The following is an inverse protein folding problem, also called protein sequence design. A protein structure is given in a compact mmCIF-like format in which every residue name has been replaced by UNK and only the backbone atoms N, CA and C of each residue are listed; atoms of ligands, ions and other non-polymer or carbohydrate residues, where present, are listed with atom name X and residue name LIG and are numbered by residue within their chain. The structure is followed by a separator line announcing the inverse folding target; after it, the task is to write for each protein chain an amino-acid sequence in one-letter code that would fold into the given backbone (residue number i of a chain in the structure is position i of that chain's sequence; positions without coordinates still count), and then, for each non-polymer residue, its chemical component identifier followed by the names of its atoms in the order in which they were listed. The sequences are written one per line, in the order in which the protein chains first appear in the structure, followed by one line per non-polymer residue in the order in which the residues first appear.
data_IF_006492197542
#
_entry.id   IF_006492197542
#
_cell.length_a   1.000
_cell.length_b   1.000
_cell.length_c   1.000
_cell.angle_alpha   90.00
_cell.angle_beta   90.00
_cell.angle_gamma   90.00
#
_symmetry.space_group_name_H-M   'P 1'
#
loop_
_entity.id
_entity.type
_entity.pdbx_description
1 polymer ?
#
# COMPACT_ATOMS: atom_id res chain seq x y z
N UNK A 1 53.30 -15.36 -7.16
CA UNK A 1 51.66 -15.03 -7.32
C UNK A 1 50.98 -14.39 -6.51
N UNK A 2 51.11 -13.57 -6.63
CA UNK A 2 49.34 -12.71 -5.97
C UNK A 2 49.25 -11.45 -6.84
N UNK A 3 48.29 -11.69 -8.02
CA UNK A 3 47.85 -10.37 -9.07
C UNK A 3 46.54 -10.48 -8.85
N UNK A 4 46.01 -12.14 -9.34
CA UNK A 4 44.99 -12.17 -9.94
C UNK A 4 43.84 -11.76 -8.88
N UNK A 5 43.70 -11.80 -7.25
CA UNK A 5 42.26 -11.84 -6.36
C UNK A 5 42.33 -10.27 -6.81
N UNK A 6 43.10 -9.18 -6.93
CA UNK A 6 42.84 -7.48 -6.79
C UNK A 6 41.77 -7.51 -8.00
N UNK A 7 42.10 -7.99 -8.94
CA UNK A 7 41.26 -7.54 -10.01
C UNK A 7 39.63 -8.48 -10.21
N UNK A 8 39.99 -9.84 -9.20
CA UNK A 8 38.07 -10.11 -8.98
C UNK A 8 37.63 -9.34 -8.20
N UNK A 9 38.36 -8.68 -7.11
CA UNK A 9 37.15 -7.49 -6.45
C UNK A 9 37.35 -6.15 -7.47
N UNK A 10 37.99 -5.98 -7.89
CA UNK A 10 37.73 -4.43 -8.70
C UNK A 10 36.47 -5.03 -9.53
N UNK A 11 35.98 -5.94 -10.54
CA UNK A 11 35.43 -7.07 -11.19
C UNK A 11 34.01 -7.10 -10.29
N UNK A 12 33.86 -7.37 -9.36
CA UNK A 12 32.62 -7.43 -8.61
C UNK A 12 32.10 -6.19 -7.98
N UNK A 13 32.90 -5.39 -7.64
CA UNK A 13 32.52 -4.04 -7.56
C UNK A 13 31.95 -3.18 -8.82
N UNK A 14 32.53 -3.32 -9.70
CA UNK A 14 31.79 -2.57 -11.21
C UNK A 14 30.59 -3.45 -11.53
N UNK A 15 30.16 -4.74 -11.17
CA UNK A 15 29.15 -5.68 -11.93
C UNK A 15 28.29 -5.05 -10.33
N UNK A 16 28.44 -5.29 -9.32
CA UNK A 16 27.68 -4.55 -8.48
C UNK A 16 27.29 -3.00 -8.58
N UNK A 17 28.24 -2.22 -9.14
CA UNK A 17 27.89 -1.10 -9.84
C UNK A 17 27.14 -0.41 -10.80
N UNK A 18 26.69 -2.06 -11.78
CA UNK A 18 26.25 -1.16 -12.89
C UNK A 18 24.22 -2.18 -12.47
N UNK A 19 24.01 -3.01 -10.76
CA UNK A 19 23.25 -3.21 -10.27
C UNK A 19 22.81 -1.99 -9.28
N UNK A 20 22.55 -0.93 -9.13
CA UNK A 20 21.63 -0.03 -8.46
C UNK A 20 21.19 0.29 -8.79
N UNK A 21 20.02 -0.80 -9.04
CA UNK A 21 18.55 0.09 -9.64
C UNK A 21 17.83 1.12 -8.78
N UNK A 22 17.57 2.37 -9.18
CA UNK A 22 17.29 2.99 -8.29
C UNK A 22 17.48 3.58 -7.53
N UNK A 23 18.18 4.71 -6.88
CA UNK A 23 18.26 5.35 -5.99
C UNK A 23 17.13 5.93 -5.65
N UNK A 24 16.77 6.53 -4.61
CA UNK A 24 15.22 7.43 -4.04
C UNK A 24 15.00 8.43 -5.14
N UNK A 25 16.19 9.54 -5.10
CA UNK A 25 16.77 10.53 -6.06
C UNK A 25 15.91 10.44 -7.53
N UNK A 26 16.75 8.95 -7.96
CA UNK A 26 16.59 8.72 -9.20
C UNK A 26 14.79 8.08 -8.99
N UNK A 27 14.08 7.79 -8.37
CA UNK A 27 12.49 7.41 -8.58
C UNK A 27 11.77 8.25 -8.35
N UNK A 28 11.74 9.25 -7.69
CA UNK A 28 11.85 10.67 -7.51
C UNK A 28 11.57 11.59 -8.57
N UNK A 29 13.01 11.38 -8.94
CA UNK A 29 13.16 12.44 -10.52
C UNK A 29 12.13 11.80 -11.69
N UNK A 30 11.79 10.60 -11.54
CA UNK A 30 10.96 9.67 -12.68
C UNK A 30 9.83 10.31 -12.02
N UNK A 31 9.15 10.17 -10.98
CA UNK A 31 7.75 10.80 -10.74
C UNK A 31 7.55 11.99 -11.04
N UNK A 32 8.22 13.11 -10.92
CA UNK A 32 8.64 14.32 -11.44
C UNK A 32 8.03 14.49 -12.74
N UNK A 33 8.67 13.86 -13.75
CA UNK A 33 9.05 13.58 -14.72
C UNK A 33 7.79 13.33 -15.87
N UNK A 34 7.00 12.11 -15.03
CA UNK A 34 5.85 11.48 -15.17
C UNK A 34 4.46 12.59 -15.05
N UNK A 35 4.72 13.07 -13.75
CA UNK A 35 3.68 14.29 -13.43
C UNK A 35 3.50 15.47 -14.54
N UNK A 36 4.91 15.86 -14.96
CA UNK A 36 5.13 17.27 -16.01
C UNK A 36 4.58 16.72 -17.25
N UNK A 37 3.91 15.06 -17.33
CA UNK A 37 3.33 14.93 -18.78
C UNK A 37 2.09 14.55 -18.23
N UNK A 38 1.15 14.49 -17.51
CA UNK A 38 0.18 14.47 -17.23
C UNK A 38 -0.82 15.36 -17.92
N UNK A 39 -2.20 14.92 -18.28
CA UNK A 39 -2.65 12.91 -18.26
C UNK A 39 -1.79 12.87 -19.57
N UNK A 40 -1.49 11.26 -19.27
CA UNK A 40 -0.75 10.51 -20.17
C UNK A 40 -2.06 9.34 -20.83
N UNK A 41 -2.85 9.19 -20.13
CA UNK A 41 -3.16 7.76 -20.24
C UNK A 41 -4.78 8.28 -20.00
N UNK A 42 -5.13 9.40 -21.28
CA UNK A 42 -6.73 9.91 -21.15
C UNK A 42 -7.74 8.71 -21.70
N UNK A 43 -7.39 7.38 -22.06
CA UNK A 43 -8.26 6.64 -22.21
C UNK A 43 -8.34 5.57 -21.98
N UNK A 44 -7.49 5.20 -20.70
CA UNK A 44 -7.48 4.26 -19.73
C UNK A 44 -8.69 3.16 -19.66
N UNK A 45 -8.23 1.93 -19.78
CA UNK A 45 -9.26 0.47 -20.07
C UNK A 45 -10.22 0.45 -18.55
N UNK A 46 -11.23 -0.26 -18.99
CA UNK A 46 -11.99 -0.90 -17.38
C UNK A 46 -10.91 -2.38 -17.17
N UNK A 47 -11.15 -2.35 -15.86
CA UNK A 47 -10.40 -3.63 -15.03
C UNK A 47 -11.50 -4.83 -15.28
N UNK A 48 -10.98 -6.21 -15.10
CA UNK A 48 -11.86 -7.21 -15.66
C UNK A 48 -12.43 -7.84 -14.11
N UNK A 49 -11.69 -7.23 -13.14
CA UNK A 49 -12.75 -7.88 -11.63
C UNK A 49 -13.95 -7.96 -11.76
N UNK A 50 -14.69 -9.27 -11.18
CA UNK A 50 -16.28 -9.37 -11.00
C UNK A 50 -17.06 -8.54 -10.08
N UNK A 51 -16.04 -7.21 -9.54
CA UNK A 51 -17.03 -6.23 -8.66
C UNK A 51 -16.23 -4.94 -9.10
N UNK A 52 -16.82 -3.97 -8.58
CA UNK A 52 -16.50 -2.36 -8.81
C UNK A 52 -14.64 -2.29 -8.01
N UNK A 53 -14.06 -1.82 -8.83
CA UNK A 53 -12.50 -1.53 -7.82
C UNK A 53 -12.58 0.42 -7.81
N UNK A 54 -12.57 0.06 -6.04
CA UNK A 54 -11.95 1.58 -5.34
C UNK A 54 -11.01 1.52 -5.25
N UNK A 55 -10.41 2.47 -5.73
CA UNK A 55 -9.00 3.47 -4.64
C UNK A 55 -9.39 4.18 -3.64
N UNK A 56 -9.28 4.04 -1.96
CA UNK A 56 -9.35 4.60 -1.13
C UNK A 56 -7.79 5.07 -0.54
N UNK A 57 -8.12 6.69 -0.72
CA UNK A 57 -7.36 7.15 0.51
C UNK A 57 -7.52 8.40 0.87
N UNK A 58 -7.08 8.27 2.09
CA UNK A 58 -6.95 9.91 2.59
C UNK A 58 -6.28 11.01 3.08
N UNK A 59 -6.36 11.97 3.76
CA UNK A 59 -4.91 13.00 4.03
C UNK A 59 -5.67 14.27 4.80
N UNK A 60 -4.73 15.12 5.33
CA UNK A 60 -5.12 15.64 6.05
C UNK A 60 -4.36 17.19 6.26
N UNK A 61 -4.65 18.52 6.54
CA UNK A 61 -4.08 19.94 5.93
C UNK A 61 -2.31 19.80 5.89
N UNK A 62 -1.35 19.19 6.59
CA UNK A 62 -0.10 19.44 6.85
C UNK A 62 0.68 18.61 5.41
N UNK A 63 -0.68 17.15 4.82
CA UNK A 63 0.03 16.64 3.57
C UNK A 63 -0.78 17.03 2.52
N UNK A 64 -1.72 17.99 2.49
CA UNK A 64 -2.17 18.69 1.15
C UNK A 64 -1.59 19.12 -0.30
N UNK A 65 -0.22 19.54 0.10
CA UNK A 65 0.79 20.20 -0.43
C UNK A 65 0.77 18.99 -1.58
N UNK A 66 0.54 17.87 -1.28
CA UNK A 66 1.35 16.61 -2.07
C UNK A 66 0.73 15.19 -2.93
N UNK A 67 -0.50 15.43 -1.89
CA UNK A 67 -2.14 15.50 -2.23
C UNK A 67 -2.24 15.47 -3.57
N UNK A 68 -2.38 16.55 -4.27
CA UNK A 68 -2.74 16.77 -5.62
C UNK A 68 -1.61 15.49 -6.29
N UNK A 69 -0.55 15.78 -6.27
CA UNK A 69 0.31 14.86 -7.46
C UNK A 69 -0.04 13.22 -7.38
N UNK A 70 -0.35 13.00 -5.79
CA UNK A 70 -0.56 11.76 -6.00
C UNK A 70 -1.84 11.74 -6.64
N UNK A 71 -2.82 12.19 -6.40
CA UNK A 71 -4.55 12.27 -7.08
C UNK A 71 -4.31 12.47 -8.52
N UNK A 72 -3.48 13.22 -9.46
CA UNK A 72 -3.12 12.95 -10.66
C UNK A 72 -2.39 11.72 -10.82
N UNK A 73 -1.35 11.02 -10.10
CA UNK A 73 -0.94 9.95 -10.39
C UNK A 73 -1.82 8.87 -10.68
N UNK A 74 -3.01 8.53 -9.47
CA UNK A 74 -3.57 7.59 -9.51
C UNK A 74 -5.14 8.38 -10.40
N UNK A 75 -5.26 9.08 -10.79
CA UNK A 75 -6.24 9.55 -12.04
C UNK A 75 -5.29 9.47 -13.40
N UNK A 76 -4.71 8.74 -14.02
CA UNK A 76 -3.61 8.89 -14.68
C UNK A 76 -3.02 7.45 -14.76
N UNK A 77 -3.63 6.01 -14.49
CA UNK A 77 -3.76 4.96 -14.76
C UNK A 77 -4.32 4.51 -15.90
N UNK A 78 -3.36 3.46 -16.26
CA UNK A 78 -3.96 2.72 -17.92
C UNK A 78 -4.92 1.51 -17.61
N UNK A 79 -5.37 0.87 -16.45
CA UNK A 79 -6.81 0.38 -15.96
C UNK A 79 -7.08 1.82 -14.80
N UNK A 80 -8.44 2.15 -15.11
CA UNK A 80 -9.15 2.84 -14.58
C UNK A 80 -10.03 2.37 -13.47
N UNK A 81 -9.48 2.71 -12.13
CA UNK A 81 -10.74 2.36 -11.05
C UNK A 81 -12.24 2.86 -11.18
N UNK A 82 -13.53 2.09 -10.92
CA UNK A 82 -14.51 2.70 -11.00
C UNK A 82 -14.41 3.76 -10.31
N UNK A 83 -13.66 3.82 -9.15
CA UNK A 83 -13.96 5.52 -8.32
C UNK A 83 -12.59 5.51 -7.34
N UNK A 84 -12.19 6.46 -7.25
CA UNK A 84 -11.34 6.84 -6.20
C UNK A 84 -11.93 7.83 -4.88
N UNK A 85 -11.81 6.96 -4.41
CA UNK A 85 -12.65 7.47 -2.83
C UNK A 85 -11.59 8.33 -1.99
N UNK A 86 -11.67 9.91 -2.15
CA UNK A 86 -10.76 10.41 -0.78
C UNK A 86 -11.38 11.06 0.37
N UNK A 87 -11.03 10.70 1.63
CA UNK A 87 -11.50 10.40 2.94
C UNK A 87 -10.88 11.71 3.34
N UNK A 88 -11.56 12.62 3.92
CA UNK A 88 -11.24 13.99 4.10
C UNK A 88 -11.48 13.98 5.75
N UNK A 89 -11.41 14.44 7.09
CA UNK A 89 -12.11 14.69 8.30
C UNK A 89 -12.47 16.16 7.87
N UNK A 90 -13.98 15.94 8.52
CA UNK A 90 -15.27 17.01 8.84
C UNK A 90 -14.47 18.27 8.94
N UNK A 91 -13.34 18.67 9.85
CA UNK A 91 -12.97 19.45 10.53
C UNK A 91 -11.67 20.23 9.22
N UNK A 92 -11.24 19.33 8.42
CA UNK A 92 -10.61 19.76 7.30
C UNK A 92 -10.96 20.22 5.80
N UNK A 93 -12.00 19.93 5.66
CA UNK A 93 -12.33 19.87 4.42
C UNK A 93 -12.30 21.50 4.31
N UNK A 94 -12.83 22.34 4.80
CA UNK A 94 -12.58 23.98 4.71
C UNK A 94 -10.97 24.40 4.21
N UNK A 95 -10.62 23.29 4.70
CA UNK A 95 -9.09 23.94 4.12
C UNK A 95 -8.10 23.29 2.55
N UNK A 96 -9.18 22.43 2.05
CA UNK A 96 -8.73 21.69 1.06
C UNK A 96 -8.42 22.52 -0.14
N UNK A 97 -7.04 22.44 -0.82
CA UNK A 97 -7.31 23.53 -1.57
C UNK A 97 -7.94 22.77 -2.90
N UNK A 98 -8.21 24.43 -3.57
CA UNK A 98 -9.28 23.98 -4.81
C UNK A 98 -8.76 24.03 -5.94
N UNK A 99 -7.82 23.36 -6.09
CA UNK A 99 -7.12 22.42 -7.81
C UNK A 99 -7.51 20.96 -6.78
N UNK A 100 -7.40 20.60 -5.85
CA UNK A 100 -8.17 19.03 -5.13
C UNK A 100 -9.26 18.93 -5.46
N UNK A 101 -10.29 20.25 -4.64
CA UNK A 101 -11.36 20.14 -5.24
C UNK A 101 -12.31 19.86 -6.09
N UNK A 102 -11.15 21.05 -7.55
CA UNK A 102 -11.45 20.69 -8.99
C UNK A 102 -11.40 19.22 -9.71
N UNK A 103 -10.61 18.43 -8.98
CA UNK A 103 -10.48 17.00 -9.60
C UNK A 103 -11.78 16.12 -9.62
N UNK A 104 -12.44 16.39 -8.55
CA UNK A 104 -14.20 15.83 -8.35
C UNK A 104 -14.36 15.48 -9.75
N UNK A 105 -14.86 14.50 -10.27
CA UNK A 105 -15.48 13.99 -11.09
C UNK A 105 -16.05 12.58 -11.04
N UNK A 106 -16.47 11.89 -11.75
CA UNK A 106 -17.05 10.49 -11.83
C UNK A 106 -16.41 9.16 -11.64
N UNK A 107 -15.05 9.47 -11.52
CA UNK A 107 -13.89 8.52 -11.12
C UNK A 107 -13.13 9.16 -10.20
N UNK A 108 -13.97 10.40 -9.48
CA UNK A 108 -13.02 10.86 -7.83
C UNK A 108 -14.01 11.66 -7.29
N UNK A 109 -14.42 11.40 -6.04
CA UNK A 109 -15.53 11.74 -4.97
C UNK A 109 -14.73 12.06 -3.57
N UNK A 110 -14.82 13.06 -3.07
CA UNK A 110 -14.71 13.72 -2.17
C UNK A 110 -15.40 13.09 -1.02
N UNK A 111 -15.16 12.91 -0.23
CA UNK A 111 -15.96 12.24 1.23
C UNK A 111 -15.71 12.61 2.48
N UNK A 112 -16.54 12.90 3.25
CA UNK A 112 -16.31 13.41 5.03
C UNK A 112 -16.49 12.76 5.60
N UNK A 113 -16.03 12.16 6.70
CA UNK A 113 -16.06 11.60 7.35
C UNK A 113 -15.32 12.28 9.11
N UNK A 114 -15.58 11.17 10.27
CA UNK A 114 -14.91 11.74 11.80
C UNK A 114 -13.31 12.00 11.53
N UNK A 115 -13.01 12.17 12.27
CA UNK A 115 -11.06 12.22 12.18
C UNK A 115 -10.83 10.85 12.55
N UNK A 116 -10.78 9.63 11.90
CA UNK A 116 -10.33 8.39 12.54
C UNK A 116 -8.56 8.23 11.87
N UNK A 117 -7.93 9.29 12.29
CA UNK A 117 -6.70 9.92 11.44
C UNK A 117 -6.25 8.59 9.81
N UNK A 118 -5.03 7.65 9.71
CA UNK A 118 -5.07 7.28 8.77
C UNK A 118 -6.35 6.40 8.84
N UNK A 119 -6.90 5.63 9.39
CA UNK A 119 -7.90 4.89 9.43
C UNK A 119 -9.29 5.02 8.49
N UNK A 120 -9.22 7.06 8.29
CA UNK A 120 -10.25 7.15 7.41
C UNK A 120 -10.61 6.55 6.45
N UNK A 121 -9.36 6.26 5.38
CA UNK A 121 -9.26 5.80 4.41
C UNK A 121 -9.73 3.66 4.30
N UNK A 122 -9.92 3.64 5.54
CA UNK A 122 -10.01 2.10 6.10
C UNK A 122 -11.75 2.20 6.30
N UNK A 123 -11.80 2.60 7.53
CA UNK A 123 -12.89 2.25 8.16
C UNK A 123 -14.82 2.64 7.48
N UNK A 124 -14.40 3.76 7.06
CA UNK A 124 -16.06 4.40 5.89
C UNK A 124 -16.13 3.79 4.62
N UNK A 125 -14.65 3.31 4.13
CA UNK A 125 -14.49 2.18 2.75
C UNK A 125 -15.07 1.24 2.99
N UNK A 126 -14.51 0.37 4.12
CA UNK A 126 -15.28 -0.65 4.24
C UNK A 126 -16.75 -1.29 4.60
N UNK A 127 -17.09 0.06 4.39
CA UNK A 127 -18.66 0.26 5.39
C UNK A 127 -19.46 0.56 3.41
N UNK A 128 -18.75 1.68 3.32
CA UNK A 128 -19.69 2.03 1.74
C UNK A 128 -19.28 1.12 0.94
N UNK A 129 -18.15 0.44 0.59
CA UNK A 129 -17.81 -0.51 -0.80
C UNK A 129 -17.62 -1.72 -0.21
N UNK A 130 -18.25 -2.29 0.61
CA UNK A 130 -18.42 -3.30 1.41
C UNK A 130 -18.07 -4.94 0.00
N UNK A 131 -19.04 -4.64 -1.15
CA UNK A 131 -19.23 -5.53 -2.33
C UNK A 131 -18.40 -5.65 -3.33
N UNK A 132 -17.17 -4.45 -2.98
CA UNK A 132 -16.00 -3.28 -3.99
C UNK A 132 -14.68 -4.37 -3.94
N UNK A 133 -13.90 -4.92 -4.89
CA UNK A 133 -12.53 -4.59 -4.68
C UNK A 133 -11.91 -3.56 -4.73
N UNK A 134 -10.85 -3.22 -3.30
CA UNK A 134 -10.88 -2.08 -2.47
C UNK A 134 -8.75 -2.05 -2.94
N UNK A 135 -8.14 -1.17 -2.84
CA UNK A 135 -6.74 -0.84 -2.85
C UNK A 135 -6.73 0.35 -2.07
N UNK A 136 -5.82 0.43 -1.10
CA UNK A 136 -5.67 1.48 0.04
C UNK A 136 -4.18 2.45 -0.67
N UNK A 137 -4.29 3.35 -1.25
CA UNK A 137 -3.27 4.59 -1.60
C UNK A 137 -2.53 5.14 -0.32
N UNK A 138 -1.60 5.83 -0.42
CA UNK A 138 -0.97 6.83 0.64
C UNK A 138 -1.02 8.14 -0.13
N UNK A 139 -1.21 9.25 0.63
CA UNK A 139 -1.29 10.52 -0.10
C UNK A 139 -0.32 11.24 -0.22
N UNK A 140 0.77 10.97 -0.35
CA UNK A 140 2.79 11.11 -0.30
C UNK A 140 3.25 10.20 -1.40
N UNK A 141 2.94 9.53 -2.49
CA UNK A 141 3.17 8.38 -3.27
C UNK A 141 2.87 8.93 -4.53
N UNK A 142 3.86 8.44 -5.57
CA UNK A 142 3.82 8.22 -7.01
C UNK A 142 3.42 6.76 -7.29
N UNK A 143 2.25 6.65 -8.18
CA UNK A 143 1.63 5.58 -8.44
C UNK A 143 2.06 5.48 -9.67
N UNK A 144 3.00 4.48 -10.61
CA UNK A 144 3.20 4.39 -11.68
C UNK A 144 1.66 4.02 -12.62
N UNK A 145 1.99 4.09 -13.50
CA UNK A 145 0.80 4.14 -14.19
C UNK A 145 0.41 3.23 -14.64
N UNK A 146 0.95 1.95 -14.45
CA UNK A 146 1.10 -0.02 -14.94
C UNK A 146 0.49 -0.57 -13.11
N UNK A 147 0.03 0.49 -12.49
CA UNK A 147 -0.11 0.15 -10.89
C UNK A 147 -1.09 -0.37 -10.82
N UNK A 148 -2.68 0.24 -11.24
CA UNK A 148 -4.03 -0.82 -11.29
C UNK A 148 -4.10 -2.05 -12.10
N UNK A 149 -3.47 -1.85 -13.31
CA UNK A 149 -3.40 -2.85 -14.28
C UNK A 149 -2.71 -3.94 -13.59
N UNK A 150 -1.46 -4.36 -13.17
CA UNK A 150 -0.83 -5.39 -13.04
C UNK A 150 -1.18 -6.28 -11.28
N UNK A 151 -1.78 -5.17 -10.76
CA UNK A 151 -2.68 -5.87 -9.71
C UNK A 151 -3.47 -6.56 -9.71
N UNK A 152 -5.05 -6.27 -10.62
CA UNK A 152 -6.10 -6.77 -11.69
C UNK A 152 -5.59 -7.53 -12.46
N UNK A 153 -4.70 -7.81 -13.09
CA UNK A 153 -4.26 -8.70 -13.73
C UNK A 153 -3.79 -10.43 -12.99
N UNK A 154 -2.95 -9.69 -11.94
CA UNK A 154 -2.39 -10.74 -11.14
C UNK A 154 -4.08 -11.35 -10.26
N UNK A 155 -4.86 -11.11 -10.15
CA UNK A 155 -6.21 -11.57 -9.66
C UNK A 155 -6.56 -12.99 -10.41
N UNK A 156 -6.62 -13.92 -9.48
CA UNK A 156 -7.03 -15.30 -10.09
C UNK A 156 -8.79 -15.21 -9.61
N UNK A 157 -10.09 -15.44 -10.31
CA UNK A 157 -11.03 -15.70 -10.04
C UNK A 157 -11.46 -17.30 -9.23
N UNK A 158 -10.66 -18.27 -10.17
CA UNK A 158 -10.62 -19.43 -9.84
C UNK A 158 -9.88 -20.03 -8.52
N UNK A 159 -8.63 -18.94 -8.23
CA UNK A 159 -8.33 -19.13 -6.93
C UNK A 159 -7.73 -17.33 -6.24
N UNK A 160 -9.03 -17.01 -5.61
CA UNK A 160 -8.89 -16.26 -5.05
C UNK A 160 -7.72 -15.60 -3.88
N UNK A 161 -6.93 -14.69 -4.65
CA UNK A 161 -6.30 -14.94 -3.31
C UNK A 161 -6.03 -12.92 -2.93
N UNK A 162 -5.19 -11.95 -1.75
CA UNK A 162 -5.13 -10.63 -1.74
C UNK A 162 -3.81 -10.74 -2.61
N UNK A 163 -3.71 -9.45 -3.53
CA UNK A 163 -2.79 -9.84 -4.23
C UNK A 163 -1.68 -7.78 -3.93
N UNK A 164 -0.52 -7.96 -3.80
CA UNK A 164 0.16 -7.03 -2.98
C UNK A 164 2.07 -6.69 -4.15
N UNK A 165 2.04 -5.82 -3.86
CA UNK A 165 3.91 -5.66 -4.81
C UNK A 165 4.45 -5.98 -3.71
N UNK A 166 4.34 -5.55 -2.56
CA UNK A 166 5.20 -5.93 -1.62
C UNK A 166 4.70 -6.28 -0.41
N UNK A 167 5.42 -7.53 -0.05
CA UNK A 167 4.97 -8.02 1.66
C UNK A 167 6.12 -8.27 1.88
N UNK A 168 6.44 -8.68 3.46
CA UNK A 168 7.54 -9.00 4.57
C UNK A 168 7.38 -10.40 4.66
N UNK A 169 8.28 -11.00 4.47
CA UNK A 169 8.15 -12.78 4.86
C UNK A 169 7.99 -12.68 6.21
N UNK A 170 7.41 -13.22 7.42
CA UNK A 170 6.50 -13.28 8.36
C UNK A 170 7.70 -14.50 9.53
N UNK A 171 8.06 -14.67 10.25
CA UNK A 171 8.93 -15.63 10.64
C UNK A 171 8.16 -15.87 12.29
N UNK A 172 8.53 -17.05 12.29
CA UNK A 172 7.67 -17.55 13.83
C UNK A 172 8.93 -17.64 14.58
N UNK A 173 8.69 -17.91 16.10
CA UNK A 173 9.82 -18.62 17.07
C UNK A 173 9.46 -19.95 17.60
N UNK A 174 10.44 -21.10 17.64
CA UNK A 174 9.90 -22.21 17.71
C UNK A 174 8.43 -22.37 18.78
N UNK A 175 8.20 -22.21 19.52
CA UNK A 175 7.06 -22.24 20.22
C UNK A 175 6.21 -21.63 19.41
N UNK A 176 5.83 -21.46 17.93
CA UNK A 176 5.11 -20.78 17.03
C UNK A 176 4.66 -19.71 17.62
N UNK A 177 5.26 -18.82 18.03
CA UNK A 177 4.61 -16.91 18.81
C UNK A 177 5.71 -16.41 16.89
N UNK A 178 5.10 -15.31 17.02
CA UNK A 178 5.79 -14.32 15.99
C UNK A 178 7.10 -13.47 16.38
N UNK A 179 8.06 -13.80 15.59
CA UNK A 179 9.40 -12.76 15.80
C UNK A 179 9.16 -11.22 15.63
N UNK A 180 10.10 -11.19 16.38
CA UNK A 180 10.14 -9.02 16.01
C UNK A 180 9.78 -8.82 14.46
N UNK A 181 8.74 -7.67 14.23
CA UNK A 181 8.79 -7.53 12.81
C UNK A 181 9.97 -7.09 12.11
N UNK A 182 11.05 -6.14 12.77
CA UNK A 182 12.23 -5.89 12.62
C UNK A 182 13.15 -6.96 11.53
N UNK A 183 13.05 -8.20 12.69
CA UNK A 183 13.67 -9.25 11.44
C UNK A 183 13.11 -10.16 10.32
N UNK A 184 12.00 -9.21 9.66
CA UNK A 184 10.88 -10.15 8.88
C UNK A 184 11.65 -9.12 7.49
N UNK A 185 12.15 -9.67 6.80
CA UNK A 185 12.52 -9.35 5.27
C UNK A 185 11.99 -9.27 3.88
N UNK A 186 11.74 -8.16 3.39
CA UNK A 186 11.31 -8.23 2.16
C UNK A 186 11.17 -9.60 1.25
N UNK A 187 9.83 -10.04 0.58
CA UNK A 187 9.47 -10.91 -0.18
C UNK A 187 10.10 -10.87 -1.48
N UNK A 188 11.21 -11.15 -2.37
CA UNK A 188 11.09 -11.00 -3.27
C UNK A 188 11.24 -12.02 -4.08
N UNK A 189 11.58 -13.20 -3.84
CA UNK A 189 11.58 -14.31 -4.78
C UNK A 189 10.16 -15.16 -5.17
N UNK A 190 10.37 -16.09 -5.92
CA UNK A 190 9.06 -16.43 -6.89
C UNK A 190 8.11 -17.12 -6.01
N UNK A 191 8.51 -17.90 -4.52
CA UNK A 191 7.31 -18.41 -4.11
C UNK A 191 6.59 -17.19 -3.25
N UNK A 192 7.18 -15.86 -3.33
CA UNK A 192 6.30 -15.03 -2.87
C UNK A 192 5.15 -14.73 -4.13
N UNK A 193 5.42 -15.31 -5.12
CA UNK A 193 4.12 -14.92 -6.51
C UNK A 193 3.19 -16.11 -5.97
N UNK A 194 3.20 -17.22 -5.05
CA UNK A 194 2.44 -18.29 -5.15
C UNK A 194 1.41 -17.31 -3.98
N UNK A 195 0.34 -18.22 -3.73
CA UNK A 195 -0.73 -17.44 -2.50
C UNK A 195 0.16 -18.23 -1.55
N UNK A 196 -0.09 -17.47 -0.28
CA UNK A 196 0.55 -17.65 1.07
C UNK A 196 0.01 -17.11 2.27
N UNK A 197 0.13 -17.68 3.29
CA UNK A 197 -0.26 -17.19 4.50
C UNK A 197 0.92 -16.22 5.19
N UNK A 198 2.26 -16.52 4.59
CA UNK A 198 3.62 -16.00 5.06
C UNK A 198 3.98 -14.58 4.70
N UNK A 199 3.17 -13.67 4.44
CA UNK A 199 3.44 -12.61 3.75
C UNK A 199 2.26 -11.34 4.77
N UNK A 200 3.34 -10.67 5.49
CA UNK A 200 2.61 -9.38 5.59
C UNK A 200 2.22 -8.46 4.59
N UNK A 201 1.44 -7.97 3.71
CA UNK A 201 1.51 -7.04 2.98
C UNK A 201 2.12 -5.46 3.29
N UNK A 202 2.46 -4.71 2.16
CA UNK A 202 2.33 -3.21 2.52
C UNK A 202 1.66 -2.12 1.72
N UNK A 203 0.96 -2.05 2.59
CA UNK A 203 -0.12 -1.23 1.64
C UNK A 203 -0.08 -0.08 1.16
N UNK A 204 1.54 0.70 1.75
CA UNK A 204 1.64 1.99 1.10
C UNK A 204 2.08 1.51 -0.80
N UNK A 205 2.98 0.34 -1.04
CA UNK A 205 2.83 0.03 -2.54
C UNK A 205 1.51 -0.28 -2.62
N UNK A 206 0.21 -0.72 -2.80
CA UNK A 206 -0.90 -1.74 -2.95
C UNK A 206 -1.14 -2.76 -2.93
N UNK A 207 -1.68 -2.95 -2.39
CA UNK A 207 -2.40 -4.65 -1.57
C UNK A 207 -3.96 -4.05 -2.40
N UNK A 208 -4.46 -5.05 -2.69
CA UNK A 208 -5.71 -5.15 -3.45
C UNK A 208 -6.28 -6.18 -2.56
N UNK A 209 -7.72 -6.00 -2.26
CA UNK A 209 -8.17 -6.60 -0.90
C UNK A 209 -9.72 -7.28 -2.15
N UNK A 210 -9.93 -8.66 -2.41
CA UNK A 210 -10.99 -9.02 -2.42
C UNK A 210 -12.24 -8.74 -1.65
N UNK A 211 -13.72 -8.19 -2.44
CA UNK A 211 -15.17 -8.19 -1.44
C UNK A 211 -14.60 -10.15 -0.61
N UNK A 212 -15.32 -9.62 0.83
CA UNK A 212 -15.23 -10.63 1.89
C UNK A 212 -13.98 -11.34 2.03
N UNK A 213 -12.85 -10.53 1.87
CA UNK A 213 -11.43 -11.05 2.21
C UNK A 213 -11.28 -9.98 3.70
N UNK A 214 -11.95 -9.62 4.17
CA UNK A 214 -11.90 -8.99 5.34
C UNK A 214 -13.29 -9.27 6.21
N UNK A 215 -13.23 -9.38 7.42
CA UNK A 215 -14.19 -10.07 8.23
C UNK A 215 -15.17 -8.82 8.34
N UNK A 216 -16.49 -8.63 8.70
CA UNK A 216 -17.54 -7.44 8.68
C UNK A 216 -16.98 -6.90 9.76
N UNK A 217 -16.50 -7.22 11.07
CA UNK A 217 -16.09 -6.40 11.84
C UNK A 217 -14.53 -5.61 11.51
N UNK A 218 -14.01 -5.69 10.50
CA UNK A 218 -12.98 -4.97 10.30
C UNK A 218 -13.10 -3.47 10.29
N UNK A 219 -14.27 -2.91 9.70
CA UNK A 219 -14.47 -1.93 10.35
C UNK A 219 -14.98 -1.28 12.05
N UNK A 220 -14.74 -1.70 12.65
CA UNK A 220 -14.83 -1.57 14.30
C UNK A 220 -13.65 -0.71 14.40
N UNK A 221 -13.92 0.58 15.00
CA UNK A 221 -12.88 1.77 15.13
C UNK A 221 -12.20 1.54 16.62
N UNK A 222 -13.91 1.26 17.75
CA UNK A 222 -13.38 1.07 19.27
C UNK A 222 -12.42 0.27 18.95
N UNK A 223 -12.67 -0.82 18.34
CA UNK A 223 -11.54 -2.51 18.30
C UNK A 223 -10.34 -2.11 17.49
N UNK A 224 -10.13 -1.52 17.08
CA UNK A 224 -9.18 -0.92 16.21
C UNK A 224 -8.46 0.50 16.98
N UNK A 225 -8.66 1.25 17.96
CA UNK A 225 -8.33 1.91 19.02
C UNK A 225 -7.79 1.15 20.04
N UNK A 226 -8.25 -0.13 20.55
CA UNK A 226 -7.83 -0.63 21.50
C UNK A 226 -6.95 -1.78 21.30
N UNK A 227 -6.74 -2.50 20.06
CA UNK A 227 -5.56 -3.55 19.41
C UNK A 227 -4.79 -2.51 18.77
N UNK A 228 -4.93 -2.31 17.73
CA UNK A 228 -3.53 -1.30 16.79
C UNK A 228 -3.93 -0.14 16.47
N UNK A 229 -4.01 0.79 17.27
CA UNK A 229 -4.27 2.70 17.28
C UNK A 229 -3.89 3.43 15.97
N UNK A 230 -2.58 2.78 15.79
CA UNK A 230 -1.92 3.18 14.64
C UNK A 230 -1.15 2.45 13.87
N UNK A 231 -1.58 1.38 13.36
CA UNK A 231 -1.05 0.36 12.00
C UNK A 231 -2.13 -0.31 11.70
N UNK A 232 -2.78 0.32 10.98
CA UNK A 232 -3.79 -0.22 9.77
C UNK A 232 -2.92 -1.86 9.26
N UNK A 233 -1.79 -1.83 8.88
CA UNK A 233 -1.26 -2.89 8.20
C UNK A 233 -1.23 -3.97 9.43
N UNK A 234 -1.06 -3.67 10.89
CA UNK A 234 -1.08 -5.19 11.21
C UNK A 234 -2.53 -5.24 11.85
N UNK A 235 -3.40 -4.24 11.92
CA UNK A 235 -5.18 -4.68 12.10
C UNK A 235 -5.08 -5.58 10.61
N UNK A 236 -5.20 -5.46 9.57
CA UNK A 236 -5.32 -5.40 7.97
C UNK A 236 -5.16 -6.62 8.68
N UNK A 237 -3.65 -7.02 8.33
CA UNK A 237 -2.97 -8.36 8.73
C UNK A 237 -3.74 -9.68 9.53
N UNK A 238 -3.96 -9.40 10.14
CA UNK A 238 -4.97 -10.04 11.77
C UNK A 238 -6.53 -10.09 10.99
N UNK A 239 -7.22 -9.30 10.20
CA UNK A 239 -8.36 -9.49 9.47
C UNK A 239 -7.77 -10.63 8.50
N UNK A 240 -7.59 -10.20 7.46
CA UNK A 240 -7.66 -11.46 6.37
C UNK A 240 -7.03 -12.62 6.61
N UNK A 241 -6.39 -12.52 8.05
CA UNK A 241 -5.92 -13.98 8.51
C UNK A 241 -7.08 -14.73 8.76
N UNK A 242 -7.38 -14.33 9.85
CA UNK A 242 -8.91 -14.29 10.91
C UNK A 242 -10.32 -14.53 9.21
N UNK A 243 -10.13 -14.07 8.04
CA UNK A 243 -10.81 -14.82 7.19
C UNK A 243 -10.14 -16.16 6.27
N UNK A 244 -9.11 -16.40 7.15
CA UNK A 244 -8.66 -17.60 5.75
C UNK A 244 -7.99 -17.27 5.00
N UNK A 245 -7.54 -16.39 4.54
CA UNK A 245 -7.60 -15.57 3.46
C UNK A 245 -6.21 -15.92 2.86
N UNK A 246 -5.45 -15.67 1.58
CA UNK A 246 -4.07 -15.91 1.65
C UNK A 246 -3.37 -14.65 0.72
N UNK A 247 -2.37 -14.75 0.62
CA UNK A 247 -1.62 -13.59 -0.28
C UNK A 247 -0.27 -13.85 -1.41
N UNK A 248 -0.81 -13.27 -2.36
CA UNK A 248 0.18 -13.40 -3.28
C UNK A 248 0.72 -11.82 -3.77
N UNK A 249 2.26 -12.03 -4.29
CA UNK A 249 2.59 -10.90 -4.83
C UNK A 249 2.86 -10.89 -6.12
N UNK A 250 2.21 -9.51 -6.62
CA UNK A 250 2.67 -9.33 -8.03
C UNK A 250 3.78 -9.98 -8.43
N UNK A 251 4.01 -10.58 -9.77
CA UNK A 251 5.06 -11.21 -10.67
C UNK A 251 5.76 -10.73 -10.78
N UNK A 252 7.17 -10.94 -11.14
CA UNK A 252 8.09 -10.05 -11.46
C UNK A 252 8.92 -8.74 -10.93
N UNK A 253 9.74 -7.80 -11.25
CA UNK A 253 10.32 -6.83 -11.02
C UNK A 253 8.97 -5.35 -10.50
N UNK A 254 9.62 -5.14 -9.10
CA UNK A 254 8.57 -4.24 -8.57
C UNK A 254 8.64 -2.66 -9.23
N UNK A 255 7.78 -1.97 -10.07
CA UNK A 255 7.79 -0.75 -10.22
C UNK A 255 8.34 0.43 -9.23
N UNK A 256 9.08 1.08 -10.07
CA UNK A 256 9.18 2.10 -9.02
C UNK A 256 8.44 3.53 -8.70
N UNK A 257 7.72 2.76 -7.30
CA UNK A 257 7.52 3.40 -6.34
C UNK A 257 8.51 4.80 -5.62
N UNK A 258 7.60 6.23 -5.74
CA UNK A 258 8.55 6.96 -5.24
C UNK A 258 7.77 8.25 -3.94
N UNK A 259 8.11 8.26 -2.56
CA UNK A 259 7.85 9.03 -1.96
C UNK A 259 7.73 10.40 -2.46
N UNK A 260 6.75 11.73 -2.55
CA UNK A 260 7.44 13.13 -2.91
C UNK A 260 8.49 14.06 -2.29
N UNK A 261 9.13 14.29 -2.54
CA UNK A 261 10.16 15.10 -1.93
C UNK A 261 9.71 15.86 -0.98
N UNK A 262 10.07 15.72 0.40
CA UNK A 262 9.93 16.03 1.19
C UNK A 262 8.73 15.58 2.36
N UNK A 263 7.82 15.19 1.55
CA UNK A 263 6.57 14.49 2.08
C UNK A 263 6.89 14.16 3.49
N UNK A 264 8.39 12.99 3.54
CA UNK A 264 8.54 12.43 5.17
C UNK A 264 8.63 13.20 6.46
N UNK A 265 8.66 14.58 6.23
CA UNK A 265 8.26 15.48 7.45
C UNK A 265 7.45 14.89 8.15
N UNK A 266 6.46 14.57 8.08
CA UNK A 266 5.51 14.27 8.62
C UNK A 266 4.77 12.49 8.41
N UNK A 267 5.62 12.20 8.49
CA UNK A 267 5.71 10.26 8.12
C UNK A 267 4.75 9.54 9.59
N UNK A 268 3.71 8.98 9.69
CA UNK A 268 3.43 7.71 10.28
C UNK A 268 4.67 6.92 10.93
N UNK A 269 5.53 6.25 10.27
CA UNK A 269 6.62 5.22 10.42
C UNK A 269 7.42 6.04 11.47
N UNK A 270 7.82 7.09 11.58
CA UNK A 270 8.81 7.47 12.50
C UNK A 270 8.15 7.26 14.13
N UNK A 271 6.81 6.97 13.84
CA UNK A 271 6.02 6.81 15.98
C UNK A 271 6.70 5.85 15.84
N UNK A 272 6.61 4.43 15.05
CA UNK A 272 7.02 3.27 14.94
C UNK A 272 8.41 2.53 15.43
N UNK A 273 9.54 3.59 15.76
CA UNK A 273 10.52 3.48 15.88
C UNK A 273 10.93 2.75 17.10
N UNK A 274 10.20 2.66 18.53
CA UNK A 274 10.64 2.62 19.41
C UNK A 274 9.85 0.95 20.15
N UNK A 275 9.05 0.46 18.76
CA UNK A 275 8.80 -1.31 19.05
C UNK A 275 7.02 -1.37 19.00
N UNK A 276 6.49 -0.20 18.60
CA UNK A 276 4.94 -0.33 18.82
C UNK A 276 4.07 -1.22 17.64
N UNK A 277 5.09 -0.99 16.56
CA UNK A 277 4.80 -2.65 16.00
C UNK A 277 4.49 -3.45 16.03
N UNK A 278 5.64 -4.38 17.37
CA UNK A 278 5.65 -5.70 17.69
C UNK A 278 4.88 -5.64 18.96
N UNK A 279 4.39 -4.25 19.47
CA UNK A 279 3.45 -4.27 20.42
C UNK A 279 1.70 -4.50 19.87
N UNK A 280 1.72 -3.91 18.85
CA UNK A 280 0.31 -3.97 18.14
C UNK A 280 0.08 -5.61 18.23
N UNK A 281 1.03 -6.46 17.62
CA UNK A 281 1.19 -7.50 16.96
C UNK A 281 1.08 -8.30 18.02
N UNK A 282 1.61 -8.23 19.53
CA UNK A 282 1.68 -9.13 20.53
C UNK A 282 0.09 -8.72 20.54
N UNK A 283 -0.16 -7.42 21.20
CA UNK A 283 -1.81 -6.78 21.37
C UNK A 283 -3.20 -7.86 20.54
N UNK A 284 -2.34 -7.96 19.45
CA UNK A 284 -3.52 -8.62 18.62
C UNK A 284 -3.57 -9.98 18.76
N UNK A 285 -2.67 -10.69 18.78
CA UNK A 285 -2.25 -11.96 19.33
C UNK A 285 -2.75 -12.51 20.15
N UNK A 286 -2.70 -11.71 21.23
CA UNK A 286 -2.89 -12.21 22.70
C UNK A 286 -4.75 -12.19 22.64
N UNK A 287 -5.02 -11.54 21.69
CA UNK A 287 -6.64 -10.95 21.77
C UNK A 287 -7.69 -12.24 20.51
N UNK A 288 -6.42 -12.28 19.41
CA UNK A 288 -7.37 -13.44 18.21
C UNK A 288 -6.45 -14.61 18.16
N UNK A 289 -5.58 -14.58 18.86
CA UNK A 289 -4.44 -15.87 19.26
C UNK A 289 -3.58 -15.67 17.80
N UNK A 290 -2.53 -16.14 18.15
CA UNK A 290 -1.05 -16.37 16.76
C UNK A 290 -1.74 -16.81 15.38
N UNK A 291 -1.77 -15.60 14.49
CA UNK A 291 -2.54 -16.20 13.08
C UNK A 291 -1.71 -16.58 12.16
#
# INVERSE_FOLDING_TARGET
MPKRWKFWKVWKRLRNRRRKPWTLAAQQRRALDAFSQFPRNPGASKHLLPAPLIVSITSYPPRFPWLYRTLLSLLDQTVRPDRIALWIAHEDVSQLPAEIVALQSEHLTIHTCDDLRNFKRLVPALDQYKDSFIVFADDDMYYPDDWLHRLTETFDRDDPTIVCYRGSRITYTSDGGLTSYRTWRDATDARSEQPSTDLLPVNQTGVLYPPGSLPVFANDYGLIQKLSPTSDEVWLFFMWRLGGWRVRRVPGKLPAFAEWPGSQQHALWKMHRGGTKDDHFRTMAEHFGTP
#
